data_IF_896818890907
#
_entry.id   IF_896818890907
#
_cell.length_a   1.000
_cell.length_b   1.000
_cell.length_c   1.000
_cell.angle_alpha   90.00
_cell.angle_beta   90.00
_cell.angle_gamma   90.00
#
_symmetry.space_group_name_H-M   'P 1'
#
loop_
_entity.id
_entity.type
_entity.pdbx_description
1 polymer ?
#
# COMPACT_ATOMS: atom_id res chain seq x y z
N UNK A 1 16.79 -19.51 7.83
CA UNK A 1 16.30 -19.81 6.51
C UNK A 1 16.21 -18.17 6.03
N UNK A 2 15.83 -18.16 4.55
CA UNK A 2 15.76 -16.40 4.11
C UNK A 2 14.20 -16.90 3.81
N UNK A 3 13.54 -15.96 4.26
CA UNK A 3 12.07 -15.56 4.42
C UNK A 3 11.72 -14.20 3.31
N UNK A 4 11.87 -14.75 1.99
CA UNK A 4 11.97 -13.39 0.80
C UNK A 4 11.12 -13.10 0.19
N UNK A 5 10.42 -11.22 0.10
CA UNK A 5 9.43 -11.11 -0.09
C UNK A 5 7.84 -11.43 0.64
N UNK A 6 8.10 -11.27 2.05
CA UNK A 6 7.26 -11.62 3.00
C UNK A 6 6.24 -10.60 2.43
N UNK A 7 4.86 -11.20 2.03
CA UNK A 7 3.54 -10.07 2.53
C UNK A 7 3.50 -9.37 3.55
N UNK A 8 4.04 -8.28 3.60
CA UNK A 8 4.12 -7.18 4.67
C UNK A 8 4.94 -5.87 4.30
N UNK A 9 4.49 -4.94 4.88
CA UNK A 9 5.28 -3.86 4.88
C UNK A 9 5.96 -3.15 6.38
N UNK A 10 5.52 -3.91 7.39
CA UNK A 10 6.01 -4.29 8.85
C UNK A 10 7.22 -3.23 8.56
N UNK A 11 7.85 -2.29 9.39
CA UNK A 11 9.07 -1.37 9.44
C UNK A 11 10.04 -2.27 10.22
N UNK A 12 9.71 -3.35 10.71
CA UNK A 12 10.91 -3.81 11.49
C UNK A 12 11.50 -4.90 10.39
N UNK A 13 11.03 -5.12 9.37
CA UNK A 13 11.91 -6.12 8.28
C UNK A 13 12.48 -5.28 7.54
N UNK A 14 12.41 -4.09 7.76
CA UNK A 14 14.11 -3.28 7.29
C UNK A 14 15.08 -2.70 8.02
N UNK A 15 14.86 -3.69 9.27
CA UNK A 15 16.04 -3.93 10.50
C UNK A 15 16.84 -4.99 9.86
N UNK A 16 18.17 -4.91 8.95
CA UNK A 16 19.05 -6.45 8.90
C UNK A 16 19.77 -6.41 10.18
N UNK A 17 19.57 -5.65 11.23
CA UNK A 17 20.66 -6.83 12.56
C UNK A 17 19.90 -7.34 13.00
N UNK A 18 18.17 -6.96 13.33
CA UNK A 18 17.37 -8.22 13.90
C UNK A 18 16.32 -9.23 12.98
N UNK A 19 16.65 -9.04 12.11
CA UNK A 19 15.85 -9.87 10.95
C UNK A 19 16.62 -10.16 9.93
N UNK A 20 17.73 -10.43 10.09
CA UNK A 20 18.72 -10.70 8.76
C UNK A 20 18.63 -11.85 7.79
N UNK A 21 17.55 -12.18 7.64
CA UNK A 21 16.91 -13.55 7.05
C UNK A 21 15.50 -13.29 6.44
N UNK A 22 14.85 -12.03 6.75
CA UNK A 22 13.35 -11.53 6.03
C UNK A 22 13.85 -10.41 5.47
N UNK A 23 12.78 -10.69 3.89
CA UNK A 23 12.98 -9.19 3.33
C UNK A 23 11.53 -9.14 2.94
N UNK A 24 10.89 -8.06 3.00
CA UNK A 24 9.65 -7.81 3.03
C UNK A 24 8.91 -6.83 1.43
N UNK A 25 7.74 -7.29 0.85
CA UNK A 25 7.37 -7.45 -0.25
C UNK A 25 7.02 -5.82 -0.12
N UNK A 26 5.99 -5.91 0.19
CA UNK A 26 5.18 -4.30 0.76
C UNK A 26 5.70 -3.39 0.64
N UNK A 27 5.54 -2.11 -0.04
CA UNK A 27 5.98 -0.86 0.44
C UNK A 27 6.00 -0.59 2.38
N UNK A 28 6.91 -0.13 2.54
CA UNK A 28 7.10 -0.09 4.29
C UNK A 28 6.09 0.92 4.57
N UNK A 29 5.47 0.54 5.60
CA UNK A 29 3.81 1.48 5.77
C UNK A 29 4.65 2.72 6.63
N UNK A 30 5.77 2.99 7.28
CA UNK A 30 6.12 4.16 7.68
C UNK A 30 6.40 5.13 6.67
N UNK A 31 7.06 4.90 5.82
CA UNK A 31 7.60 5.65 4.57
C UNK A 31 5.97 5.83 3.94
N UNK A 32 5.11 5.26 3.43
CA UNK A 32 3.76 5.37 2.89
C UNK A 32 3.73 6.48 4.01
N UNK A 33 3.14 6.22 5.09
CA UNK A 33 2.64 7.38 6.19
C UNK A 33 2.99 8.67 6.06
N UNK A 34 4.61 8.78 5.92
CA UNK A 34 5.43 9.77 5.30
C UNK A 34 4.62 10.48 4.13
N UNK A 35 4.33 9.53 2.96
CA UNK A 35 3.73 10.22 2.04
C UNK A 35 2.73 10.75 2.15
N UNK A 36 1.85 10.27 2.77
CA UNK A 36 0.65 10.92 3.01
C UNK A 36 0.25 12.50 3.96
N UNK A 37 1.06 11.89 4.99
CA UNK A 37 1.06 13.31 5.80
C UNK A 37 2.02 14.65 5.12
N UNK A 38 3.13 14.01 4.21
CA UNK A 38 3.51 15.28 3.54
C UNK A 38 2.47 16.24 2.40
N UNK A 39 1.51 15.16 1.52
CA UNK A 39 0.38 15.66 0.90
C UNK A 39 -0.74 16.78 2.08
N UNK A 40 -0.87 15.93 3.32
CA UNK A 40 -1.83 16.12 3.55
C UNK A 40 -1.41 17.66 4.56
N UNK A 41 -0.52 18.42 4.94
CA UNK A 41 0.38 19.84 4.95
C UNK A 41 0.70 20.39 4.10
N UNK A 42 0.95 20.11 2.73
CA UNK A 42 0.66 20.69 1.46
C UNK A 42 -0.26 21.49 0.67
N UNK A 43 -1.48 20.35 1.37
CA UNK A 43 -2.83 20.38 0.40
C UNK A 43 -4.17 20.73 1.26
N UNK A 44 -3.71 19.98 2.53
CA UNK A 44 -4.69 20.41 4.02
C UNK A 44 -4.28 20.99 5.54
N UNK A 45 -3.31 21.98 5.17
CA UNK A 45 -2.55 22.58 6.01
C UNK A 45 -3.50 22.68 7.54
N UNK A 46 -4.54 22.72 7.93
CA UNK A 46 -5.39 23.28 8.63
C UNK A 46 -5.98 22.19 9.22
N UNK A 47 -6.32 20.71 8.60
CA UNK A 47 -7.16 19.91 8.57
C UNK A 47 -7.29 19.26 9.60
N UNK A 48 -8.55 18.78 10.65
CA UNK A 48 -8.52 17.85 11.38
C UNK A 48 -8.71 16.26 11.57
N UNK A 49 -7.82 15.70 11.54
CA UNK A 49 -7.42 14.39 10.99
C UNK A 49 -8.00 13.17 12.17
N UNK A 50 -8.91 12.18 11.87
CA UNK A 50 -9.31 11.44 12.31
C UNK A 50 -9.03 9.77 11.71
N UNK A 51 -7.97 8.97 12.60
CA UNK A 51 -7.44 7.98 11.76
C UNK A 51 -8.55 6.96 12.43
N UNK A 52 -8.84 5.69 11.67
CA UNK A 52 -8.96 4.29 11.90
C UNK A 52 -7.75 3.44 11.55
N UNK A 53 -7.51 2.78 12.18
CA UNK A 53 -6.22 1.80 12.36
C UNK A 53 -6.58 -0.20 12.71
N UNK A 54 -5.97 -0.81 11.99
CA UNK A 54 -6.11 -2.20 12.38
C UNK A 54 -4.56 -1.94 13.67
N UNK A 55 -5.37 -2.54 14.64
CA UNK A 55 -4.59 -2.80 15.71
C UNK A 55 -3.30 -3.84 15.68
N UNK A 56 -2.23 -3.58 14.98
CA UNK A 56 -1.09 -4.52 15.00
C UNK A 56 -0.18 -3.87 14.66
N UNK A 57 1.20 -4.25 13.47
CA UNK A 57 2.11 -3.86 13.10
C UNK A 57 1.76 -3.01 12.33
N UNK A 58 1.01 -3.41 10.99
CA UNK A 58 0.52 -2.40 9.90
C UNK A 58 -0.41 -1.12 10.15
N UNK A 59 -1.48 -1.23 11.63
CA UNK A 59 -1.89 0.12 11.88
C UNK A 59 -1.14 1.01 12.81
N UNK A 60 -0.01 0.28 13.22
CA UNK A 60 1.25 1.07 14.35
C UNK A 60 1.91 1.90 13.79
N UNK A 61 2.60 1.29 12.42
CA UNK A 61 3.56 1.38 11.50
C UNK A 61 2.87 2.82 10.83
N UNK A 62 1.75 2.81 10.34
CA UNK A 62 1.50 4.33 9.44
C UNK A 62 0.95 5.08 10.27
N UNK A 63 0.64 4.84 11.45
CA UNK A 63 0.09 6.23 12.66
C UNK A 63 1.73 6.79 12.93
N UNK A 64 2.78 5.30 13.01
CA UNK A 64 3.91 6.40 13.71
C UNK A 64 4.35 7.17 12.48
N UNK A 65 4.35 6.55 11.53
CA UNK A 65 4.86 7.37 9.81
C UNK A 65 4.18 8.91 10.02
N UNK A 66 2.76 8.79 9.94
CA UNK A 66 1.95 10.07 9.98
C UNK A 66 2.90 11.08 10.63
N UNK A 67 2.47 10.91 12.13
CA UNK A 67 2.96 11.30 13.30
C UNK A 67 4.18 11.84 13.05
N UNK A 68 4.99 11.27 12.55
CA UNK A 68 6.53 11.25 12.72
C UNK A 68 6.78 12.48 11.51
N UNK A 69 6.28 12.82 10.60
CA UNK A 69 5.73 13.55 9.27
C UNK A 69 5.40 14.65 9.51
N UNK A 70 3.98 14.75 10.13
CA UNK A 70 3.73 15.57 10.80
C UNK A 70 4.55 16.60 11.87
N UNK A 71 4.78 15.84 12.60
CA UNK A 71 6.23 16.49 13.36
C UNK A 71 5.21 17.70 14.40
N UNK A 72 5.65 19.13 14.43
CA UNK A 72 5.07 20.09 15.73
C UNK A 72 3.42 19.89 14.87
N UNK A 73 2.93 19.51 14.16
CA UNK A 73 1.53 19.41 13.54
C UNK A 73 0.74 18.05 14.23
N UNK A 74 1.45 17.17 14.53
CA UNK A 74 0.64 16.19 15.03
C UNK A 74 -0.29 16.54 15.83
N UNK A 75 -1.00 17.39 16.59
CA UNK A 75 -1.95 18.30 17.09
C UNK A 75 -3.25 18.23 16.70
N UNK A 76 -2.84 18.07 14.75
CA UNK A 76 -4.37 18.08 13.63
C UNK A 76 -4.46 16.76 14.01
N UNK A 77 -4.26 15.59 14.18
CA UNK A 77 -4.71 14.61 14.94
C UNK A 77 -5.73 14.40 15.98
N UNK A 78 -6.91 14.44 16.01
CA UNK A 78 -8.02 15.05 16.84
C UNK A 78 -8.39 13.74 17.68
N UNK A 79 -8.71 12.21 16.69
CA UNK A 79 -9.36 10.94 16.78
C UNK A 79 -8.18 10.21 16.50
N UNK A 80 -8.28 8.98 17.20
CA UNK A 80 -7.40 7.98 16.34
C UNK A 80 -8.09 6.42 17.48
N UNK A 81 -8.78 5.66 16.92
CA UNK A 81 -9.36 4.72 16.95
C UNK A 81 -8.78 3.09 15.88
N UNK A 82 -8.67 2.32 16.52
CA UNK A 82 -8.53 1.22 16.73
C UNK A 82 -9.25 0.02 16.01
N UNK A 83 -9.08 -0.90 15.44
CA UNK A 83 -9.77 -1.80 15.06
C UNK A 83 -9.00 -3.36 15.41
N UNK A 84 -9.86 -4.56 15.95
CA UNK A 84 -8.96 -6.02 15.59
C UNK A 84 -9.79 -6.74 14.49
N UNK A 85 -8.94 -6.89 13.98
CA UNK A 85 -9.14 -8.07 13.03
C UNK A 85 -10.27 -9.37 12.66
N UNK A 86 -10.35 -9.47 14.54
CA UNK A 86 -11.54 -10.16 15.06
C UNK A 86 -13.09 -9.53 14.91
N UNK A 87 -12.97 -8.41 15.19
CA UNK A 87 -14.36 -7.28 14.77
C UNK A 87 -15.32 -7.65 13.76
N UNK A 88 -16.53 -7.85 13.91
CA UNK A 88 -17.34 -8.09 13.01
C UNK A 88 -17.72 -6.83 12.23
N UNK A 89 -17.44 -5.86 12.43
CA UNK A 89 -17.78 -4.34 11.93
C UNK A 89 -16.59 -3.57 12.23
N UNK A 90 -16.63 -1.90 11.82
CA UNK A 90 -16.29 -1.06 12.41
C UNK A 90 -17.00 0.13 12.70
N UNK A 91 -18.53 -0.37 12.90
CA UNK A 91 -19.80 0.65 13.15
C UNK A 91 -19.16 1.87 14.34
N UNK A 92 -19.01 1.24 15.31
CA UNK A 92 -18.90 2.33 16.67
C UNK A 92 -17.45 2.80 16.22
N UNK A 93 -16.94 2.57 15.59
CA UNK A 93 -15.42 3.27 15.73
C UNK A 93 -16.04 4.70 14.38
N UNK A 94 -16.37 4.02 13.92
CA UNK A 94 -16.70 5.71 12.62
C UNK A 94 -17.29 6.10 13.41
N UNK A 95 -18.68 5.98 14.18
CA UNK A 95 -19.26 7.02 15.24
C UNK A 95 -18.88 7.57 16.27
N UNK A 96 -17.34 7.53 16.62
CA UNK A 96 -17.04 8.01 17.45
C UNK A 96 -15.88 8.98 16.82
N UNK A 97 -15.23 8.33 15.51
CA UNK A 97 -14.47 9.51 14.46
C UNK A 97 -14.95 10.49 13.94
N UNK A 98 -16.44 10.58 13.56
CA UNK A 98 -17.17 11.36 12.97
C UNK A 98 -17.60 12.46 14.39
N UNK A 99 -17.78 12.02 15.40
CA UNK A 99 -17.95 12.87 16.14
C UNK A 99 -17.12 13.40 16.92
N UNK A 100 -15.61 13.45 16.76
CA UNK A 100 -14.65 14.31 16.61
C UNK A 100 -14.86 15.54 16.20
N UNK A 101 -15.04 15.64 15.23
CA UNK A 101 -15.42 17.07 14.08
C UNK A 101 -14.42 17.11 13.12
N UNK A 102 -13.77 15.99 12.98
CA UNK A 102 -12.67 15.83 11.81
C UNK A 102 -13.49 15.98 10.29
N UNK A 103 -12.46 16.52 9.57
CA UNK A 103 -12.70 16.78 8.25
C UNK A 103 -11.65 16.50 7.04
N UNK A 104 -10.94 15.06 7.97
CA UNK A 104 -9.82 14.23 7.04
C UNK A 104 -9.92 13.34 7.42
N UNK A 105 -10.64 12.32 7.05
CA UNK A 105 -10.57 10.88 7.70
C UNK A 105 -9.25 9.84 6.85
N UNK A 106 -8.28 9.30 7.75
CA UNK A 106 -7.15 8.69 6.80
C UNK A 106 -7.66 7.18 7.58
N UNK A 107 -7.78 6.36 6.41
CA UNK A 107 -8.61 4.95 6.91
C UNK A 107 -7.90 4.30 6.72
N UNK A 108 -6.71 3.17 7.82
CA UNK A 108 -5.75 2.69 7.52
C UNK A 108 -6.04 1.10 7.90
N UNK A 109 -6.49 0.34 6.82
CA UNK A 109 -7.78 -0.87 6.76
C UNK A 109 -6.65 -1.62 6.48
N UNK A 110 -7.18 -3.34 6.04
CA UNK A 110 -7.57 -4.31 5.26
C UNK A 110 -8.93 -4.13 4.68
N UNK A 111 -8.92 -5.09 3.32
CA UNK A 111 -10.14 -4.38 2.28
C UNK A 111 -11.55 -4.30 2.95
N UNK A 112 -11.63 -5.44 3.46
CA UNK A 112 -12.94 -5.89 4.40
C UNK A 112 -13.44 -4.83 5.04
N UNK A 113 -12.38 -4.22 5.83
CA UNK A 113 -12.87 -2.79 6.73
C UNK A 113 -12.88 -1.79 6.71
N UNK A 114 -11.35 -1.68 5.28
CA UNK A 114 -12.10 -0.11 4.47
C UNK A 114 -13.37 0.13 4.03
N UNK A 115 -13.88 -0.81 3.53
CA UNK A 115 -14.93 -1.07 2.70
C UNK A 115 -16.11 -0.87 3.48
N UNK A 116 -16.20 -1.44 4.85
CA UNK A 116 -17.26 -1.21 5.54
C UNK A 116 -17.16 0.14 6.05
N UNK A 117 -15.52 0.66 6.23
CA UNK A 117 -15.59 2.51 7.09
C UNK A 117 -16.13 3.33 6.12
N UNK A 118 -15.96 3.06 4.36
CA UNK A 118 -16.51 4.12 3.08
C UNK A 118 -17.86 3.92 3.42
N UNK A 119 -18.31 3.00 3.37
CA UNK A 119 -20.04 2.95 3.64
C UNK A 119 -20.52 3.22 4.94
N UNK A 120 -19.91 3.10 5.81
CA UNK A 120 -20.09 3.98 7.41
C UNK A 120 -20.09 5.24 7.17
N UNK A 121 -19.25 5.55 6.71
CA UNK A 121 -19.31 7.43 6.29
C UNK A 121 -19.81 7.98 5.29
N UNK A 122 -20.05 6.83 4.70
CA UNK A 122 -21.58 7.67 3.68
C UNK A 122 -22.93 7.51 4.77
N UNK A 123 -23.18 6.06 5.20
CA UNK A 123 -24.25 6.06 5.71
C UNK A 123 -24.77 7.40 7.29
N UNK A 124 -23.49 7.45 7.78
CA UNK A 124 -23.45 8.65 9.08
C UNK A 124 -23.63 10.14 8.55
N UNK A 125 -23.82 10.68 6.96
CA UNK A 125 -23.84 11.27 6.00
C UNK A 125 -22.15 12.24 6.34
N UNK A 126 -21.13 11.29 6.62
CA UNK A 126 -20.00 12.26 6.82
C UNK A 126 -19.46 11.88 5.69
N UNK A 127 -18.78 13.38 5.07
CA UNK A 127 -17.67 13.60 4.40
C UNK A 127 -16.87 14.28 4.36
N UNK A 128 -15.84 13.98 4.86
CA UNK A 128 -14.43 14.22 5.05
C UNK A 128 -13.86 14.22 3.74
N UNK A 129 -11.91 14.55 3.53
CA UNK A 129 -11.50 14.21 2.59
C UNK A 129 -11.17 12.68 3.25
N UNK A 130 -10.80 11.98 2.28
CA UNK A 130 -10.74 10.32 2.77
C UNK A 130 -9.29 10.01 2.06
N UNK A 131 -8.36 9.82 2.73
CA UNK A 131 -7.23 9.37 2.65
C UNK A 131 -7.23 7.70 3.08
N UNK A 132 -6.98 6.97 2.09
CA UNK A 132 -6.83 5.47 2.13
C UNK A 132 -6.09 4.44 1.74
N UNK A 133 -5.19 3.87 2.85
CA UNK A 133 -4.15 3.12 2.42
C UNK A 133 -4.13 2.33 1.51
N UNK A 134 -2.69 2.07 0.95
CA UNK A 134 -2.46 1.18 -0.10
C UNK A 134 -3.23 -0.33 -0.34
N UNK A 135 -3.41 -1.24 0.89
CA UNK A 135 -3.59 -2.45 1.12
C UNK A 135 -5.44 -2.69 0.22
N UNK A 136 -5.59 -1.11 1.20
CA UNK A 136 -7.63 -1.43 1.25
C UNK A 136 -7.97 -0.74 -0.54
N UNK A 137 -6.80 -0.09 -1.93
CA UNK A 137 -6.91 0.20 -2.53
C UNK A 137 -7.30 -0.56 -3.65
N UNK A 138 -7.53 -1.80 -3.76
CA UNK A 138 -8.30 -2.92 -4.62
C UNK A 138 -9.52 -2.40 -4.72
N UNK A 139 -10.09 -2.42 -5.99
CA UNK A 139 -11.21 -1.81 -6.47
C UNK A 139 -12.01 -2.55 -6.34
N UNK A 140 -12.06 -4.05 -6.88
CA UNK A 140 -12.94 -5.45 -6.89
C UNK A 140 -13.53 -6.10 -5.25
N UNK A 141 -12.43 -5.74 -4.32
CA UNK A 141 -12.34 -6.31 -2.68
C UNK A 141 -12.91 -4.97 -1.64
N UNK A 142 -12.43 -3.59 -1.97
CA UNK A 142 -13.10 -2.59 -1.29
C UNK A 142 -13.76 -1.68 -2.02
N UNK A 143 -13.80 -1.29 -2.65
CA UNK A 143 -13.88 -0.28 -3.33
C UNK A 143 -15.53 -0.50 -3.74
N UNK A 144 -15.56 -1.71 -4.68
CA UNK A 144 -16.94 -2.13 -4.92
C UNK A 144 -18.11 -2.41 -4.03
N UNK A 145 -17.31 -3.27 -2.66
CA UNK A 145 -18.08 -3.84 -1.90
C UNK A 145 -18.41 -2.62 -0.84
N UNK A 146 -17.94 -1.49 -0.97
CA UNK A 146 -18.31 -0.46 -0.17
C UNK A 146 -19.23 0.74 -0.68
N UNK A 147 -19.55 0.15 -2.19
CA UNK A 147 -20.02 1.11 -3.38
C UNK A 147 -19.41 2.26 -3.51
N UNK A 148 -19.34 2.25 -5.12
CA UNK A 148 -18.08 2.77 -5.72
C UNK A 148 -18.57 4.45 -5.82
N UNK A 149 -20.04 5.21 -5.48
CA UNK A 149 -20.60 6.43 -5.08
C UNK A 149 -19.57 6.81 -4.14
N UNK A 150 -19.66 5.84 -2.89
CA UNK A 150 -19.38 6.52 -1.26
C UNK A 150 -17.64 6.62 -1.56
N UNK A 151 -16.87 6.14 -2.62
CA UNK A 151 -15.70 6.02 -2.41
C UNK A 151 -14.92 7.01 -3.59
N UNK A 152 -16.00 7.70 -4.18
CA UNK A 152 -15.60 8.96 -5.16
C UNK A 152 -15.05 9.90 -4.69
N UNK A 153 -13.68 10.45 -5.16
CA UNK A 153 -12.59 11.44 -4.29
C UNK A 153 -11.69 10.87 -3.52
N UNK A 154 -11.98 9.08 -3.21
CA UNK A 154 -11.03 9.04 -2.24
C UNK A 154 -9.28 8.78 -2.69
N UNK A 155 -8.60 9.48 -2.28
CA UNK A 155 -7.34 9.55 -2.47
C UNK A 155 -6.32 8.28 -1.84
N UNK A 156 -5.66 7.83 -2.63
CA UNK A 156 -4.41 7.01 -2.37
C UNK A 156 -2.99 7.17 -2.63
N UNK A 157 -2.05 6.05 -2.69
CA UNK A 157 -1.20 5.85 -3.62
C UNK A 157 -0.98 4.70 -4.42
N UNK A 158 -0.44 4.60 -5.23
CA UNK A 158 0.16 3.37 -5.68
C UNK A 158 1.65 2.89 -6.64
N UNK A 159 1.97 1.88 -7.11
CA UNK A 159 3.24 1.60 -7.25
C UNK A 159 3.02 -0.05 -8.34
N UNK A 160 1.64 0.02 -8.50
CA UNK A 160 1.30 -1.32 -9.53
C UNK A 160 0.40 -0.63 -10.65
N UNK A 161 0.30 -1.79 -11.61
CA UNK A 161 -1.30 -1.28 -12.61
C UNK A 161 -2.23 -2.33 -12.20
N UNK A 162 -3.76 -1.66 -11.93
CA UNK A 162 -4.38 -2.18 -11.73
C UNK A 162 -5.29 -2.95 -13.45
N UNK A 163 -5.28 -4.60 -13.21
CA UNK A 163 -5.81 -4.92 -14.25
C UNK A 163 -7.14 -4.39 -15.02
N UNK A 164 -8.13 -3.96 -13.73
CA UNK A 164 -9.60 -3.37 -14.40
C UNK A 164 -9.34 -2.22 -15.08
N UNK A 165 -7.85 -1.41 -15.02
CA UNK A 165 -8.05 -0.60 -15.34
C UNK A 165 -7.84 -0.01 -17.33
N UNK A 166 -9.21 -0.03 -18.08
CA UNK A 166 -8.51 -0.09 -19.51
C UNK A 166 -7.47 0.61 -20.33
N UNK A 167 -6.77 1.67 -19.56
CA UNK A 167 -5.63 2.63 -19.59
C UNK A 167 -4.44 1.51 -20.09
N UNK A 168 -4.51 0.47 -19.69
CA UNK A 168 -3.50 -0.56 -19.60
C UNK A 168 -3.46 -1.62 -20.42
N UNK A 169 -4.72 -1.66 -21.16
CA UNK A 169 -5.59 -3.11 -22.08
C UNK A 169 -4.30 -3.62 -23.09
N UNK A 170 -3.32 -2.31 -23.32
CA UNK A 170 -2.79 -2.72 -24.70
C UNK A 170 -1.20 -2.38 -24.06
N UNK A 171 -0.68 -2.33 -22.79
CA UNK A 171 0.09 -2.38 -22.12
C UNK A 171 1.12 -4.44 -22.12
N UNK A 172 2.40 -3.98 -23.08
CA UNK A 172 3.11 -5.56 -22.96
C UNK A 172 2.96 -6.18 -21.55
N UNK A 173 3.56 -5.34 -20.91
CA UNK A 173 3.71 -6.21 -18.63
C UNK A 173 1.89 -6.83 -18.52
N UNK A 174 1.11 -5.72 -18.57
CA UNK A 174 -0.45 -6.15 -18.18
C UNK A 174 -0.67 -7.47 -19.51
N UNK A 175 -0.31 -7.57 -20.48
CA UNK A 175 -0.48 -8.47 -21.71
C UNK A 175 0.63 -9.91 -21.44
N UNK A 176 1.37 -9.60 -20.66
CA UNK A 176 2.11 -10.85 -20.56
C UNK A 176 1.76 -11.16 -19.03
N UNK A 177 1.10 -10.65 -18.25
CA UNK A 177 -0.07 -11.07 -16.58
C UNK A 177 -0.58 -12.04 -17.53
N UNK A 178 -1.83 -11.33 -18.22
CA UNK A 178 -2.83 -11.81 -18.67
C UNK A 178 -2.54 -12.75 -19.83
N UNK A 179 -1.46 -13.03 -20.05
CA UNK A 179 -1.15 -14.01 -20.91
C UNK A 179 -0.88 -15.54 -19.83
N UNK A 180 -0.03 -15.19 -18.66
CA UNK A 180 0.57 -16.06 -18.07
C UNK A 180 -0.84 -16.68 -17.10
N UNK A 181 -1.37 -15.87 -16.70
CA UNK A 181 -2.57 -16.49 -15.97
C UNK A 181 -3.32 -17.19 -16.69
N UNK A 182 -3.74 -16.82 -18.07
CA UNK A 182 -4.41 -17.72 -19.00
C UNK A 182 -4.27 -19.30 -19.02
N UNK A 183 -2.82 -19.17 -19.24
CA UNK A 183 -2.02 -20.30 -19.55
C UNK A 183 -1.45 -21.27 -17.79
N UNK A 184 -1.46 -20.85 -16.84
CA UNK A 184 -1.05 -21.28 -15.83
C UNK A 184 -1.96 -21.31 -15.12
N UNK A 185 -2.93 -20.53 -14.64
CA UNK A 185 -4.06 -20.44 -13.64
C UNK A 185 -5.41 -19.99 -14.50
N UNK A 186 -5.72 -20.77 -14.52
CA UNK A 186 -7.26 -20.33 -16.19
C UNK A 186 -8.59 -20.60 -15.32
N UNK A 187 -8.19 -21.08 -14.03
CA UNK A 187 -9.59 -20.64 -13.16
C UNK A 187 -9.64 -20.17 -12.20
N UNK A 188 -8.43 -18.67 -11.94
CA UNK A 188 -8.20 -17.86 -11.51
C UNK A 188 -8.69 -16.29 -12.10
N UNK A 189 -9.16 -15.63 -11.50
CA UNK A 189 -9.46 -14.13 -11.71
C UNK A 189 -8.52 -13.16 -11.51
N UNK A 190 -8.06 -13.48 -13.05
CA UNK A 190 -6.95 -12.27 -13.37
C UNK A 190 -6.90 -10.54 -13.27
N UNK A 191 -8.09 -10.70 -13.12
CA UNK A 191 -8.22 -8.90 -12.23
C UNK A 191 -8.54 -8.80 -10.78
N UNK A 192 -8.26 -9.82 -10.33
CA UNK A 192 -7.73 -9.66 -8.87
C UNK A 192 -6.31 -8.59 -8.41
N UNK A 193 -6.51 -7.93 -7.71
CA UNK A 193 -5.20 -7.68 -6.98
C UNK A 193 -4.37 -8.34 -6.45
N UNK A 194 -5.01 -9.66 -5.32
CA UNK A 194 -4.18 -10.81 -4.93
C UNK A 194 -3.51 -11.77 -6.41
N UNK A 195 -3.69 -11.55 -6.86
CA UNK A 195 -3.25 -12.25 -8.57
C UNK A 195 -1.91 -11.46 -9.10
N UNK A 196 -2.26 -10.63 -9.50
CA UNK A 196 -1.02 -9.38 -9.94
C UNK A 196 0.21 -9.52 -8.72
N UNK A 197 -0.46 -9.25 -7.00
CA UNK A 197 0.54 -9.24 -6.23
C UNK A 197 1.28 -10.47 -6.35
N UNK A 198 0.44 -11.77 -6.83
CA UNK A 198 1.57 -12.98 -6.79
C UNK A 198 2.72 -13.15 -7.43
N UNK A 199 1.89 -12.32 -8.82
CA UNK A 199 2.27 -12.67 -10.31
C UNK A 199 3.77 -11.63 -10.03
N UNK A 200 4.06 -10.69 -9.29
CA UNK A 200 4.56 -9.27 -9.38
C UNK A 200 5.74 -10.12 -8.40
N UNK A 201 5.44 -10.59 -7.50
CA UNK A 201 6.05 -11.35 -6.28
C UNK A 201 7.01 -12.14 -6.66
N UNK A 202 6.30 -13.40 -7.72
CA UNK A 202 7.18 -14.49 -7.99
C UNK A 202 8.31 -14.42 -9.14
N UNK A 203 7.78 -12.83 -10.17
CA UNK A 203 8.18 -12.73 -10.99
C UNK A 203 10.02 -11.99 -10.45
N UNK A 204 9.97 -11.15 -9.48
CA UNK A 204 10.95 -10.80 -8.95
C UNK A 204 12.11 -11.84 -8.08
N UNK A 205 10.91 -12.80 -7.32
CA UNK A 205 11.77 -14.12 -6.97
C UNK A 205 12.72 -14.62 -8.04
N UNK A 206 11.88 -14.65 -9.02
CA UNK A 206 12.71 -15.34 -10.18
C UNK A 206 14.10 -14.80 -10.98
N UNK A 207 13.85 -13.30 -10.54
CA UNK A 207 14.79 -12.29 -10.57
C UNK A 207 16.06 -12.54 -10.07
N UNK A 208 15.91 -12.64 -8.89
CA UNK A 208 16.79 -12.72 -7.38
C UNK A 208 17.26 -14.03 -7.87
N UNK A 209 16.46 -15.66 -7.98
CA UNK A 209 17.25 -16.45 -8.37
C UNK A 209 18.11 -16.57 -9.37
N UNK A 210 17.54 -15.58 -10.75
CA UNK A 210 19.06 -15.81 -11.55
C UNK A 210 20.09 -14.86 -11.24
N UNK A 211 20.25 -14.20 -10.58
CA UNK A 211 21.58 -13.68 -10.38
C UNK A 211 22.06 -14.22 -9.42
N UNK A 212 21.07 -14.99 -8.46
CA UNK A 212 22.40 -16.42 -8.09
C UNK A 212 22.94 -17.69 -8.54
N UNK A 213 23.06 -17.09 -10.11
CA UNK A 213 23.37 -18.41 -10.96
C UNK A 213 23.36 -20.09 -10.34
N UNK A 214 24.30 -20.61 -10.21
CA UNK A 214 24.87 -21.55 -9.80
C UNK A 214 24.66 -21.91 -7.68
N UNK A 215 25.02 -20.65 -7.87
CA UNK A 215 25.42 -20.68 -5.75
C UNK A 215 23.97 -20.16 -5.30
N UNK A 216 22.80 -21.36 -5.16
CA UNK A 216 22.05 -20.91 -4.42
C UNK A 216 21.88 -20.96 -2.82
N UNK A 217 23.13 -20.89 -2.28
CA UNK A 217 23.20 -20.77 -0.45
C UNK A 217 22.39 -19.75 -0.37
N UNK A 218 22.38 -19.82 1.30
CA UNK A 218 21.44 -18.85 1.75
C UNK A 218 21.50 -17.45 1.87
N UNK A 219 23.26 -17.55 1.88
CA UNK A 219 23.99 -16.21 2.35
C UNK A 219 23.53 -15.59 0.71
N UNK A 220 23.93 -16.36 -0.54
CA UNK A 220 24.06 -15.58 -2.04
C UNK A 220 22.67 -15.47 -2.18
N UNK A 221 21.79 -15.84 -2.06
CA UNK A 221 20.28 -15.48 -2.00
C UNK A 221 20.04 -14.12 -1.42
N UNK A 222 20.31 -13.87 -0.40
CA UNK A 222 20.01 -12.76 1.01
C UNK A 222 20.69 -11.30 0.02
N UNK A 223 22.04 -11.86 -0.19
CA UNK A 223 22.76 -10.81 -0.99
C UNK A 223 22.58 -10.42 -2.17
N UNK A 224 21.91 -11.11 -2.77
CA UNK A 224 21.11 -10.97 -4.36
C UNK A 224 20.04 -10.18 -4.20
N UNK A 225 19.28 -10.70 -3.33
CA UNK A 225 17.78 -9.63 -2.58
C UNK A 225 18.09 -8.63 -1.83
N UNK A 226 19.34 -8.33 -1.82
CA UNK A 226 19.54 -7.27 -0.80
C UNK A 226 20.72 -6.14 -1.78
N UNK A 227 20.57 -6.63 -2.83
CA UNK A 227 21.40 -5.74 -4.25
C UNK A 227 20.60 -5.76 -5.48
N UNK A 228 19.32 -5.77 -5.73
CA UNK A 228 18.62 -5.23 -6.72
C UNK A 228 19.02 -4.08 -7.27
N UNK A 229 19.15 -4.44 -9.03
CA UNK A 229 19.38 -2.75 -9.41
C UNK A 229 18.52 -2.82 -10.76
N UNK A 230 17.49 -1.60 -10.42
CA UNK A 230 16.50 -1.56 -11.70
C UNK A 230 16.05 -2.53 -12.15
N UNK A 231 15.53 -2.92 -11.31
CA UNK A 231 14.57 -4.27 -11.97
C UNK A 231 13.01 -3.49 -12.24
N UNK A 232 12.86 -3.62 -13.07
CA UNK A 232 11.27 -3.18 -13.97
C UNK A 232 10.32 -4.46 -14.18
N UNK A 233 9.76 -4.33 -12.91
CA UNK A 233 8.17 -5.34 -12.93
C UNK A 233 7.64 -4.80 -13.89
N UNK A 234 6.53 -5.91 -14.76
CA UNK A 234 5.80 -5.90 -15.97
C UNK A 234 4.60 -5.38 -15.14
N UNK A 235 3.73 -5.21 -14.10
CA UNK A 235 3.03 -4.37 -13.63
C UNK A 235 3.16 -3.08 -12.74
N UNK A 236 4.71 -2.89 -13.05
CA UNK A 236 4.83 -1.42 -12.01
C UNK A 236 4.33 -0.52 -13.09
N UNK A 237 3.72 0.68 -12.04
CA UNK A 237 3.74 1.61 -12.81
C UNK A 237 4.80 2.18 -13.79
N UNK A 238 4.78 2.96 -14.81
CA UNK A 238 5.88 3.82 -15.80
C UNK A 238 6.71 4.18 -14.99
N UNK A 239 7.70 4.37 -15.21
CA UNK A 239 9.21 5.16 -14.53
C UNK A 239 9.38 4.72 -13.12
N UNK A 240 8.81 3.32 -12.61
CA UNK A 240 8.91 2.84 -11.18
C UNK A 240 10.24 1.67 -11.36
N UNK A 241 10.54 1.68 -10.66
CA UNK A 241 12.01 0.66 -10.60
C UNK A 241 11.84 -0.30 -9.09
N UNK A 242 12.60 -1.07 -8.67
CA UNK A 242 12.70 -1.95 -7.61
C UNK A 242 14.60 -1.99 -7.63
N UNK A 243 14.92 -1.45 -6.72
CA UNK A 243 16.20 -1.23 -6.15
C UNK A 243 16.80 -1.36 -4.51
N UNK A 244 17.47 -2.61 -4.05
CA UNK A 244 17.95 -2.62 -2.82
C UNK A 244 19.77 -2.11 -2.74
N UNK A 245 19.65 -1.94 -1.54
CA UNK A 245 20.99 -2.25 -1.26
C UNK A 245 21.27 -2.77 0.32
N UNK A 246 22.72 -3.28 0.41
CA UNK A 246 23.04 -3.89 1.84
C UNK A 246 22.46 -3.74 3.38
N UNK A 247 22.26 -1.55 2.87
CA UNK A 247 21.90 -0.80 3.45
C UNK A 247 20.30 -0.59 3.97
N UNK A 248 19.29 -0.63 2.72
CA UNK A 248 18.05 -0.14 2.22
C UNK A 248 17.47 -1.68 1.52
N UNK A 249 16.70 -2.26 2.45
CA UNK A 249 15.88 -3.52 1.92
C UNK A 249 14.65 -3.12 1.29
N UNK A 250 14.00 -2.39 1.43
CA UNK A 250 12.84 -1.59 0.74
C UNK A 250 12.43 -1.92 -0.46
N UNK A 251 11.93 -3.03 -0.48
CA UNK A 251 11.86 -3.41 -1.95
C UNK A 251 10.88 -2.14 -2.93
N UNK A 252 9.69 -1.98 -2.75
CA UNK A 252 8.82 -0.64 -3.33
C UNK A 252 8.79 0.62 -2.11
N UNK A 253 9.73 1.74 -2.95
CA UNK A 253 9.68 2.43 -2.04
C UNK A 253 9.54 3.53 -3.39
N UNK A 254 9.14 3.63 -4.47
CA UNK A 254 8.87 4.80 -4.94
C UNK A 254 6.81 4.48 -5.27
N UNK A 255 6.34 5.87 -5.19
CA UNK A 255 4.73 5.50 -5.13
C UNK A 255 3.90 6.60 -6.10
N UNK A 256 2.81 6.62 -6.95
CA UNK A 256 2.27 7.85 -7.42
C UNK A 256 0.87 7.77 -6.67
N UNK A 257 0.79 9.28 -6.56
CA UNK A 257 -0.89 9.98 -5.99
C UNK A 257 -1.66 9.21 -7.07
N UNK A 258 -2.62 9.22 -6.38
CA UNK A 258 -4.42 8.60 -7.31
C UNK A 258 -5.83 9.15 -6.17
N UNK A 259 -6.30 9.67 -7.42
CA UNK A 259 -7.94 9.49 -6.69
C UNK A 259 -8.69 8.83 -7.27
N UNK A 260 -9.64 8.37 -6.44
CA UNK A 260 -10.53 7.59 -7.16
C UNK A 260 -11.59 8.60 -7.94
N UNK A 261 -12.61 8.05 -9.39
CA UNK A 261 -13.11 9.30 -10.33
C UNK A 261 -14.29 8.67 -9.77
N UNK A 262 -14.92 7.37 -9.24
CA UNK A 262 -16.28 6.85 -9.15
C UNK A 262 -16.07 5.10 -10.20
N UNK A 263 -15.00 5.10 -10.92
CA UNK A 263 -15.07 4.30 -12.04
C UNK A 263 -13.85 3.82 -11.53
N UNK A 264 -12.21 4.62 -11.87
CA UNK A 264 -11.09 3.95 -11.85
C UNK A 264 -10.48 4.73 -11.15
N UNK A 265 -9.06 4.53 -10.58
CA UNK A 265 -7.93 5.08 -10.17
C UNK A 265 -6.87 5.63 -10.95
N UNK A 266 -7.40 7.06 -10.64
CA UNK A 266 -7.11 8.14 -11.78
C UNK A 266 -5.46 8.98 -10.88
N UNK A 267 -4.13 8.81 -11.73
CA UNK A 267 -2.83 8.84 -10.94
C UNK A 267 -2.98 10.27 -11.46
N UNK A 268 -2.35 11.02 -10.41
CA UNK A 268 -2.12 12.52 -10.46
C UNK A 268 -0.44 12.86 -9.78
N UNK A 269 0.20 13.41 -10.03
CA UNK A 269 1.34 14.30 -9.46
C UNK A 269 2.84 13.33 -10.30
N UNK A 270 3.97 13.65 -9.57
CA UNK A 270 5.03 13.04 -9.58
C UNK A 270 5.50 11.81 -8.98
N UNK A 271 6.24 10.89 -9.35
CA UNK A 271 6.59 9.86 -8.49
C UNK A 271 7.56 10.66 -7.26
N UNK A 272 6.94 10.20 -6.05
CA UNK A 272 7.87 10.04 -5.04
C UNK A 272 8.17 9.23 -4.43
N UNK A 273 9.37 9.04 -3.57
CA UNK A 273 10.45 8.52 -2.86
C UNK A 273 10.27 8.69 -1.41
N UNK A 274 9.85 7.83 -0.39
CA UNK A 274 10.18 8.25 0.88
C UNK A 274 11.87 8.44 1.31
N UNK A 275 12.36 9.47 1.31
CA UNK A 275 13.69 9.71 2.05
C UNK A 275 14.06 9.52 3.65
N UNK A 276 12.84 9.38 4.33
CA UNK A 276 13.37 9.17 5.49
C UNK A 276 14.13 7.80 6.33
N UNK A 277 14.94 7.74 6.92
CA UNK A 277 15.59 6.73 7.33
C UNK A 277 14.95 6.19 8.43
N UNK A 278 14.33 4.82 8.04
CA UNK A 278 13.45 4.18 9.24
C UNK A 278 14.29 3.46 10.77
N UNK A 279 15.59 4.19 10.64
CA UNK A 279 16.82 4.01 11.89
C UNK A 279 16.23 4.47 12.98
#
# INVERSE_FOLDING_TARGET
MPQLLASTGATRFTDPKHFPWTIAYNPNYQSEGHIYAKYILANYPNAKIAILYQNDDLGKDYVKGVKDALGPKANMIVAEVSYELSDPTVDSQMVTLKSSGADLFYNITTPKFGAQAIRKAAELGWKPVQILDINATPVSQTLIPAGLENAKGIISVNYGKDPLDPQWADDEGMKRYKAFMAKYAPGEDANSGIATYGYSTAALLVHILKQCGDDLTRANIMKQATNIRGYVADLALPGMTTSTTPDDWRINKQFQMMKFDGERWVLFGPILTDEFNTN
#
